data_IF_263666044908
#
_entry.id   IF_263666044908
#
_cell.length_a   1.000
_cell.length_b   1.000
_cell.length_c   1.000
_cell.angle_alpha   90.00
_cell.angle_beta   90.00
_cell.angle_gamma   90.00
#
_symmetry.space_group_name_H-M   'P 1'
#
loop_
_entity.id
_entity.type
_entity.pdbx_description
1 polymer ?
#
# COMPACT_ATOMS: atom_id res chain seq x y z
N UNK A 1 64.90 -22.54 12.92
CA UNK A 1 63.46 -22.35 13.13
C UNK A 1 62.61 -21.45 12.73
N UNK A 2 61.56 -22.03 12.25
CA UNK A 2 60.61 -20.97 11.78
C UNK A 2 59.32 -20.71 12.53
N UNK A 3 58.54 -19.61 13.14
CA UNK A 3 58.08 -19.62 13.92
C UNK A 3 56.42 -19.04 12.62
N UNK A 4 55.38 -19.67 13.10
CA UNK A 4 54.39 -19.91 12.48
C UNK A 4 53.66 -18.41 12.45
N UNK A 5 53.38 -16.97 12.19
CA UNK A 5 52.33 -16.24 12.62
C UNK A 5 50.97 -16.36 12.46
N UNK A 6 50.12 -16.63 13.48
CA UNK A 6 48.95 -16.93 13.23
C UNK A 6 48.12 -15.29 13.32
N UNK A 7 47.60 -15.72 11.86
CA UNK A 7 46.83 -14.34 11.82
C UNK A 7 45.40 -14.56 12.41
N UNK A 8 45.01 -14.22 13.33
CA UNK A 8 43.56 -14.33 13.93
C UNK A 8 42.56 -13.22 12.68
N UNK A 9 41.73 -13.89 11.69
CA UNK A 9 40.49 -13.61 10.95
C UNK A 9 39.42 -13.07 12.60
N UNK A 10 39.51 -11.33 12.58
CA UNK A 10 38.06 -11.09 12.90
C UNK A 10 36.92 -11.32 12.02
N UNK A 11 36.52 -12.06 11.81
CA UNK A 11 35.03 -12.34 11.20
C UNK A 11 34.12 -10.67 11.50
N UNK A 12 34.08 -9.98 11.22
CA UNK A 12 32.89 -8.83 11.22
C UNK A 12 31.88 -9.30 10.78
N UNK A 13 30.81 -10.34 11.56
CA UNK A 13 29.54 -10.34 10.91
C UNK A 13 28.89 -9.51 10.78
N UNK A 14 28.20 -8.88 9.32
CA UNK A 14 27.60 -7.90 9.38
C UNK A 14 26.36 -8.68 9.74
N UNK A 15 25.66 -8.59 11.10
CA UNK A 15 24.15 -9.01 11.01
C UNK A 15 23.35 -7.88 10.39
N UNK A 16 22.74 -7.70 8.99
CA UNK A 16 21.71 -7.19 8.64
C UNK A 16 20.83 -6.64 10.09
N UNK A 17 20.80 -5.46 10.41
CA UNK A 17 18.96 -5.47 11.33
C UNK A 17 18.36 -5.51 10.51
N UNK A 18 17.51 -6.95 10.38
CA UNK A 18 15.95 -6.79 10.57
C UNK A 18 15.74 -6.18 11.15
N UNK A 19 14.67 -5.26 10.84
CA UNK A 19 13.98 -4.34 11.47
C UNK A 19 12.62 -5.38 11.92
N UNK A 20 12.47 -5.23 13.24
CA UNK A 20 11.46 -6.57 14.17
C UNK A 20 10.04 -5.66 13.87
N UNK A 21 9.28 -6.52 13.81
CA UNK A 21 7.85 -6.29 13.42
C UNK A 21 7.26 -5.46 14.47
N UNK A 22 6.84 -4.20 13.96
CA UNK A 22 6.31 -2.91 14.99
C UNK A 22 4.69 -3.83 14.77
N UNK A 23 4.76 -4.99 15.75
CA UNK A 23 2.62 -5.47 15.93
C UNK A 23 2.71 -4.69 17.18
N UNK A 24 1.59 -4.53 17.35
CA UNK A 24 1.04 -3.54 17.77
C UNK A 24 -1.15 -4.23 18.23
N UNK A 25 -1.37 -4.03 18.92
CA UNK A 25 -2.38 -5.45 19.29
C UNK A 25 -3.72 -4.13 18.67
N UNK A 26 -4.96 -4.88 18.31
CA UNK A 26 -6.26 -3.36 17.76
C UNK A 26 -7.64 -4.63 18.18
N UNK A 27 -8.00 -3.06 18.87
CA UNK A 27 -9.70 -3.63 19.32
C UNK A 27 -10.71 -3.03 18.56
N UNK A 28 -11.56 -3.53 18.38
CA UNK A 28 -13.27 -3.45 17.44
C UNK A 28 -13.29 -1.93 17.92
N UNK A 29 -13.00 -1.38 19.11
CA UNK A 29 -12.70 0.47 19.29
C UNK A 29 -11.94 1.14 18.86
N UNK A 30 -11.24 0.52 18.36
CA UNK A 30 -9.82 1.46 17.67
C UNK A 30 -10.02 1.22 15.97
N UNK A 31 -10.24 2.60 15.35
CA UNK A 31 -10.46 2.21 14.33
C UNK A 31 -8.94 2.31 13.68
N UNK A 32 -8.61 1.10 13.17
CA UNK A 32 -7.09 0.28 12.14
C UNK A 32 -6.79 1.70 11.13
N UNK A 33 -5.51 2.02 11.41
CA UNK A 33 -5.34 2.94 10.20
C UNK A 33 -4.23 2.34 9.68
N UNK A 34 -4.26 2.83 8.19
CA UNK A 34 -3.70 1.40 7.11
C UNK A 34 -2.44 2.67 6.58
N UNK A 35 -1.89 3.24 7.00
CA UNK A 35 -1.08 4.12 6.36
C UNK A 35 -0.58 5.35 7.69
N UNK A 36 0.69 5.54 7.79
CA UNK A 36 0.99 6.74 9.09
C UNK A 36 2.25 7.16 8.27
N UNK A 37 3.02 8.27 8.89
CA UNK A 37 4.14 8.65 9.32
C UNK A 37 4.78 8.23 10.77
N UNK A 38 5.60 7.69 11.17
CA UNK A 38 6.64 7.43 11.94
C UNK A 38 7.48 8.63 12.18
N UNK A 39 7.55 9.01 13.33
CA UNK A 39 8.53 10.17 13.76
C UNK A 39 9.45 9.26 15.27
N UNK A 40 10.43 10.18 15.23
CA UNK A 40 11.42 9.62 16.46
C UNK A 40 10.95 10.86 17.53
N UNK A 41 11.89 10.36 18.71
CA UNK A 41 11.28 10.63 19.84
C UNK A 41 10.92 12.64 19.60
N UNK A 42 12.02 13.31 19.04
CA UNK A 42 12.04 14.79 18.67
C UNK A 42 11.08 15.13 17.80
N UNK A 43 9.94 13.97 17.21
CA UNK A 43 8.63 14.80 16.23
C UNK A 43 9.64 14.77 14.96
N UNK A 44 11.10 13.94 14.62
CA UNK A 44 11.12 14.51 12.77
C UNK A 44 10.55 13.28 12.36
N UNK A 45 10.00 13.02 11.33
CA UNK A 45 10.07 11.82 10.49
C UNK A 45 10.88 11.29 10.21
N UNK A 46 10.53 9.68 10.33
CA UNK A 46 11.69 8.34 10.17
C UNK A 46 11.24 7.75 9.01
N UNK A 47 10.05 7.26 9.08
CA UNK A 47 9.41 6.41 8.36
C UNK A 47 7.99 6.41 7.28
N UNK A 48 7.71 6.57 6.50
CA UNK A 48 6.03 6.30 6.22
C UNK A 48 6.27 4.54 5.94
N UNK A 49 4.94 4.38 6.92
CA UNK A 49 4.73 2.89 7.36
C UNK A 49 2.95 2.88 6.90
N UNK A 50 3.10 1.34 6.31
CA UNK A 50 1.95 0.85 5.77
C UNK A 50 1.63 -0.13 6.55
N UNK A 51 0.18 -0.14 7.12
CA UNK A 51 -0.45 -1.35 7.69
C UNK A 51 -0.57 -2.76 7.21
N UNK A 52 0.30 -4.28 8.09
CA UNK A 52 -0.31 -5.21 7.67
C UNK A 52 -1.50 -5.30 8.70
N UNK A 53 -2.87 -4.80 8.50
CA UNK A 53 -3.76 -5.30 9.02
C UNK A 53 -4.55 -6.91 9.41
N UNK A 54 -4.05 -7.37 10.69
CA UNK A 54 -4.95 -8.97 10.89
C UNK A 54 -6.36 -8.59 11.29
N UNK A 55 -7.16 -9.51 11.16
CA UNK A 55 -8.88 -9.68 11.09
C UNK A 55 -8.54 -11.27 11.41
N UNK A 56 -9.22 -11.89 12.51
CA UNK A 56 -9.61 -12.91 12.94
C UNK A 56 -11.28 -13.15 12.66
N UNK A 57 -12.04 -14.18 13.02
CA UNK A 57 -12.92 -14.18 12.79
C UNK A 57 -13.47 -14.72 14.35
N UNK A 58 -15.04 -13.90 14.42
CA UNK A 58 -15.29 -14.07 15.70
C UNK A 58 -16.27 -15.49 15.89
N UNK A 59 -15.72 -16.20 17.05
CA UNK A 59 -16.33 -17.55 17.60
C UNK A 59 -17.21 -18.57 16.31
N UNK A 60 -16.90 -19.96 16.16
CA UNK A 60 -17.81 -20.33 15.47
C UNK A 60 -16.64 -20.42 13.87
N UNK A 61 -16.08 -20.06 13.59
CA UNK A 61 -15.03 -20.05 12.44
C UNK A 61 -13.68 -20.99 12.60
N UNK A 62 -13.04 -21.61 12.03
CA UNK A 62 -11.40 -22.39 12.29
C UNK A 62 -11.03 -21.28 13.03
N UNK A 63 -10.35 -21.49 14.33
CA UNK A 63 -9.54 -20.65 15.04
C UNK A 63 -8.18 -20.09 14.57
N UNK A 64 -8.04 -20.90 13.19
CA UNK A 64 -6.62 -20.93 12.40
C UNK A 64 -6.83 -20.02 11.26
N UNK A 65 -8.00 -19.74 10.77
CA UNK A 65 -7.94 -18.71 9.99
C UNK A 65 -8.31 -17.36 10.34
N UNK A 66 -7.44 -16.09 8.73
CA UNK A 66 -7.60 -15.14 9.40
C UNK A 66 -7.24 -14.51 7.94
N UNK A 67 -7.77 -13.19 7.61
CA UNK A 67 -7.45 -12.24 6.73
C UNK A 67 -6.52 -10.91 7.16
N UNK A 68 -5.25 -10.77 6.34
CA UNK A 68 -4.30 -9.72 6.60
C UNK A 68 -4.73 -8.83 5.55
N UNK A 69 -5.14 -7.42 5.60
CA UNK A 69 -5.26 -6.60 4.85
C UNK A 69 -4.18 -5.65 4.21
N UNK A 70 -3.27 -5.94 3.95
CA UNK A 70 -1.80 -5.86 3.28
C UNK A 70 -1.97 -4.24 2.18
N UNK A 71 -1.43 -3.52 3.06
CA UNK A 71 -1.67 -2.24 2.64
C UNK A 71 -0.30 -1.93 1.75
N UNK A 72 -0.91 -1.02 0.51
CA UNK A 72 -0.27 -0.81 -0.89
C UNK A 72 0.22 0.46 -0.91
N UNK A 73 1.53 0.85 -0.97
CA UNK A 73 1.36 2.26 -2.30
C UNK A 73 2.21 1.99 -3.83
N UNK A 74 2.07 2.28 -4.63
CA UNK A 74 2.37 1.93 -5.87
C UNK A 74 4.17 2.57 -6.41
N UNK A 75 4.67 3.17 -5.07
CA UNK A 75 6.05 3.07 -5.28
C UNK A 75 6.87 3.40 -3.89
N UNK A 76 7.47 2.36 -3.24
CA UNK A 76 8.63 2.23 -2.27
C UNK A 76 9.88 2.17 -2.55
N UNK A 77 9.82 1.86 -0.88
CA UNK A 77 11.64 1.40 -1.44
C UNK A 77 11.29 -0.35 -1.60
N UNK A 78 12.64 -0.81 -2.76
CA UNK A 78 12.44 -1.83 -2.87
C UNK A 78 12.33 -2.86 -1.83
N UNK A 79 13.21 -2.44 -0.62
CA UNK A 79 13.09 -3.54 0.14
C UNK A 79 11.57 -3.79 1.13
N UNK A 80 10.61 -2.63 0.85
CA UNK A 80 9.42 -2.96 1.11
C UNK A 80 8.70 -4.00 0.26
N UNK A 81 8.95 -4.14 -1.06
CA UNK A 81 8.57 -5.13 -1.87
C UNK A 81 9.15 -6.64 -1.62
N UNK A 82 10.31 -6.40 -1.59
CA UNK A 82 11.30 -7.73 -1.50
C UNK A 82 10.64 -8.50 0.31
N UNK A 83 10.23 -7.73 1.40
CA UNK A 83 9.62 -7.96 2.36
C UNK A 83 8.23 -8.60 2.02
N UNK A 84 7.72 -8.15 1.23
CA UNK A 84 6.17 -8.61 0.70
C UNK A 84 5.95 -9.89 0.12
N UNK A 85 7.40 -9.89 -1.04
CA UNK A 85 7.38 -11.29 -2.03
C UNK A 85 7.26 -12.40 -1.00
N UNK A 86 8.59 -12.16 0.24
CA UNK A 86 8.71 -12.85 1.53
C UNK A 86 7.47 -13.66 2.17
N UNK A 87 6.55 -12.59 2.77
CA UNK A 87 5.37 -12.28 3.82
C UNK A 87 4.28 -13.16 2.57
N UNK A 88 4.36 -13.07 1.37
CA UNK A 88 3.10 -13.46 0.69
C UNK A 88 3.10 -15.48 0.54
N UNK A 89 4.42 -15.45 0.38
CA UNK A 89 4.87 -17.24 0.63
C UNK A 89 3.96 -17.66 1.86
N UNK A 90 3.70 -17.09 3.18
CA UNK A 90 2.90 -17.53 4.28
C UNK A 90 1.69 -17.77 4.01
N UNK A 91 1.02 -17.14 3.22
CA UNK A 91 -0.89 -17.24 3.16
C UNK A 91 -0.84 -18.57 1.89
N UNK A 92 -2.21 -18.81 2.41
CA UNK A 92 -2.75 -19.91 1.57
C UNK A 92 -2.91 -19.55 0.27
N UNK A 93 -3.85 -17.93 0.32
CA UNK A 93 -4.52 -17.22 -1.18
C UNK A 93 -3.82 -15.96 -1.09
N UNK A 94 -3.20 -14.91 -1.95
CA UNK A 94 -3.08 -13.60 -1.64
C UNK A 94 -3.98 -13.21 -2.97
N UNK A 95 -4.77 -12.55 -2.67
CA UNK A 95 -5.70 -11.49 -3.39
C UNK A 95 -5.33 -10.44 -3.87
N UNK A 96 -5.02 -10.10 -5.27
CA UNK A 96 -4.47 -8.85 -5.98
C UNK A 96 -5.67 -7.93 -6.49
N UNK A 97 -4.38 -6.56 -6.26
CA UNK A 97 -5.58 -5.97 -6.94
C UNK A 97 -4.69 -5.54 -8.53
N UNK A 98 -5.52 -5.57 -9.45
CA UNK A 98 -4.72 -5.27 -10.88
C UNK A 98 -6.25 -4.82 -11.90
N UNK A 99 -6.33 -3.86 -12.22
CA UNK A 99 -7.61 -4.01 -13.44
C UNK A 99 -7.17 -4.62 -14.46
N UNK A 100 -7.67 -5.83 -15.19
CA UNK A 100 -7.33 -6.21 -15.99
C UNK A 100 -8.32 -7.58 -16.12
N UNK A 101 -8.23 -8.63 -17.34
CA UNK A 101 -8.97 -9.80 -18.08
C UNK A 101 -8.52 -11.03 -16.78
N UNK A 102 -9.03 -11.82 -16.48
CA UNK A 102 -9.19 -12.72 -15.51
C UNK A 102 -7.87 -13.87 -16.25
N UNK A 103 -7.11 -14.06 -15.28
CA UNK A 103 -5.82 -14.98 -15.97
C UNK A 103 -4.90 -13.99 -16.87
N UNK A 104 -5.19 -13.00 -16.87
CA UNK A 104 -4.38 -11.78 -17.36
C UNK A 104 -2.74 -12.37 -16.82
N UNK A 105 -1.70 -12.83 -17.14
CA UNK A 105 -0.21 -12.88 -16.26
C UNK A 105 0.34 -11.34 -16.45
N UNK A 106 1.01 -11.03 -15.23
CA UNK A 106 2.14 -9.61 -15.18
C UNK A 106 3.29 -10.41 -15.26
N UNK A 107 3.90 -10.22 -16.09
CA UNK A 107 5.10 -9.73 -16.21
C UNK A 107 5.65 -8.71 -16.46
N UNK A 108 7.02 -8.94 -16.20
CA UNK A 108 8.02 -7.27 -16.18
C UNK A 108 8.06 -6.48 -17.51
N UNK A 109 7.63 -7.36 -18.56
CA UNK A 109 7.63 -7.00 -19.52
C UNK A 109 6.69 -6.33 -20.71
N UNK A 110 5.16 -6.80 -19.73
CA UNK A 110 3.78 -5.80 -20.13
C UNK A 110 3.77 -4.86 -19.14
N UNK A 111 4.99 -4.31 -18.44
CA UNK A 111 4.86 -3.12 -17.14
C UNK A 111 5.45 -1.92 -18.08
N UNK A 112 5.10 -1.21 -19.18
CA UNK A 112 5.03 0.10 -19.50
C UNK A 112 5.66 0.13 -21.28
N UNK A 113 5.26 -0.51 -21.50
CA UNK A 113 5.60 -0.29 -23.37
C UNK A 113 4.95 0.87 -23.95
N UNK A 114 4.28 2.38 -23.14
CA UNK A 114 3.44 2.99 -23.58
C UNK A 114 4.60 4.39 -23.23
N UNK A 115 4.63 4.98 -24.41
CA UNK A 115 5.68 6.27 -24.73
C UNK A 115 4.11 7.22 -24.21
N UNK A 116 3.51 7.09 -22.74
CA UNK A 116 2.43 8.43 -22.15
C UNK A 116 3.17 8.69 -21.51
N UNK A 117 2.90 10.65 -21.71
CA UNK A 117 3.25 11.21 -20.54
C UNK A 117 3.10 11.24 -18.76
N UNK A 118 2.27 10.52 -18.43
CA UNK A 118 2.15 9.73 -17.32
C UNK A 118 3.07 9.14 -17.30
N UNK A 119 3.67 8.18 -17.59
CA UNK A 119 3.93 7.19 -17.35
C UNK A 119 5.66 7.81 -17.36
N UNK A 120 6.22 8.61 -17.68
CA UNK A 120 7.46 9.49 -18.09
C UNK A 120 7.05 10.39 -16.52
N UNK A 121 6.45 10.65 -15.89
CA UNK A 121 6.46 11.47 -15.13
C UNK A 121 6.30 10.28 -13.68
N UNK A 122 5.82 9.02 -14.02
CA UNK A 122 5.95 7.92 -12.77
C UNK A 122 7.26 7.76 -12.63
N UNK A 123 8.04 7.54 -13.92
CA UNK A 123 9.61 6.98 -13.88
C UNK A 123 10.49 8.14 -13.34
N UNK A 124 10.11 9.65 -13.48
CA UNK A 124 10.79 10.52 -13.19
C UNK A 124 11.00 11.05 -11.63
N UNK A 125 9.57 10.66 -11.46
CA UNK A 125 9.27 10.85 -9.66
C UNK A 125 9.98 9.55 -8.87
N UNK A 126 9.65 8.64 -9.72
CA UNK A 126 11.21 7.23 -8.77
C UNK A 126 12.04 7.58 -8.71
N UNK A 127 12.77 8.32 -10.11
CA UNK A 127 14.50 8.06 -9.97
C UNK A 127 14.73 9.51 -8.93
N UNK A 128 13.80 10.49 -8.87
CA UNK A 128 14.65 11.73 -7.96
C UNK A 128 13.88 11.34 -6.54
N UNK A 129 13.18 10.31 -6.16
CA UNK A 129 13.14 10.20 -4.89
C UNK A 129 13.42 8.56 -4.46
N UNK A 130 13.90 7.83 -5.45
CA UNK A 130 15.13 6.51 -5.12
C UNK A 130 14.17 5.76 -4.85
N UNK A 131 12.65 5.69 -5.28
CA UNK A 131 11.89 4.44 -5.01
C UNK A 131 12.19 3.47 -6.03
N UNK A 132 10.96 2.41 -5.85
CA UNK A 132 10.54 1.47 -6.75
C UNK A 132 9.35 1.62 -7.33
N UNK A 133 8.81 1.38 -8.30
CA UNK A 133 7.74 0.72 -8.62
C UNK A 133 7.12 -1.01 -8.14
N UNK A 134 5.52 -0.81 -7.58
CA UNK A 134 4.78 -1.95 -7.26
C UNK A 134 4.98 -3.43 -8.12
N UNK A 135 4.79 -3.01 -9.24
CA UNK A 135 4.98 -3.90 -10.48
C UNK A 135 6.18 -4.33 -11.06
N UNK A 136 7.13 -3.73 -11.21
CA UNK A 136 8.77 -4.09 -10.89
C UNK A 136 9.06 -5.01 -10.10
N UNK A 137 8.56 -5.32 -8.93
CA UNK A 137 9.53 -5.35 -7.98
C UNK A 137 8.26 -6.84 -6.92
N UNK A 138 7.27 -7.02 -7.17
CA UNK A 138 6.07 -7.71 -6.53
C UNK A 138 6.25 -8.81 -8.01
N UNK A 139 6.49 -9.98 -7.22
CA UNK A 139 6.81 -11.43 -7.80
C UNK A 139 5.37 -12.07 -7.95
N UNK A 140 4.20 -11.62 -9.21
CA UNK A 140 2.76 -12.14 -9.27
C UNK A 140 2.95 -13.69 -9.86
N UNK A 141 3.74 -14.21 -9.95
CA UNK A 141 3.81 -15.89 -10.60
C UNK A 141 3.39 -16.75 -9.20
N UNK A 142 3.96 -16.78 -8.17
CA UNK A 142 3.50 -17.90 -7.05
C UNK A 142 2.10 -18.24 -7.44
N UNK A 143 1.16 -19.65 -7.42
CA UNK A 143 0.16 -20.12 -7.61
C UNK A 143 -0.75 -19.68 -6.87
N UNK A 144 -0.51 -18.89 -5.52
CA UNK A 144 -1.03 -18.34 -4.38
C UNK A 144 -1.75 -17.18 -4.70
N UNK A 145 -1.33 -16.70 -6.08
CA UNK A 145 -2.07 -14.99 -5.88
C UNK A 145 -3.38 -15.49 -7.05
N UNK A 146 -4.28 -14.80 -6.62
CA UNK A 146 -5.70 -15.07 -7.12
C UNK A 146 -5.72 -13.63 -7.72
N UNK A 147 -6.14 -13.57 -8.67
CA UNK A 147 -6.75 -12.17 -9.40
C UNK A 147 -8.09 -11.85 -8.46
N UNK A 148 -8.20 -10.57 -8.20
CA UNK A 148 -9.36 -10.25 -6.89
C UNK A 148 -9.84 -9.18 -7.79
N UNK A 149 -9.96 -8.20 -9.06
CA UNK A 149 -10.19 -7.18 -9.25
C UNK A 149 -10.71 -7.20 -10.78
N UNK A 150 -11.49 -6.01 -11.08
CA UNK A 150 -12.65 -6.09 -11.98
C UNK A 150 -12.17 -6.18 -13.49
N UNK A 151 -12.42 -6.17 -14.16
CA UNK A 151 -11.93 -6.18 -16.01
C UNK A 151 -11.84 -4.82 -16.38
N UNK A 152 -11.54 -4.31 -17.04
CA UNK A 152 -11.75 -3.15 -18.00
C UNK A 152 -12.93 -2.67 -18.03
N UNK A 153 -13.17 -3.44 -18.89
CA UNK A 153 -15.28 -3.64 -19.42
C UNK A 153 -15.96 -3.13 -18.48
N UNK A 154 -15.78 -3.96 -16.59
CA UNK A 154 -16.64 -4.10 -15.79
C UNK A 154 -16.27 -2.56 -14.99
N UNK A 155 -14.94 -2.25 -15.34
CA UNK A 155 -14.29 -0.33 -14.87
C UNK A 155 -15.45 0.32 -15.49
N UNK A 156 -15.30 0.08 -16.75
CA UNK A 156 -15.91 0.90 -17.79
C UNK A 156 -17.51 0.76 -17.52
N UNK A 157 -18.30 0.05 -17.24
CA UNK A 157 -19.79 -0.34 -17.04
C UNK A 157 -20.37 -0.05 -15.66
N UNK A 158 -19.06 0.10 -14.67
CA UNK A 158 -19.16 0.77 -12.93
C UNK A 158 -19.80 2.08 -13.08
N UNK A 159 -18.45 2.79 -13.91
CA UNK A 159 -18.36 4.15 -14.27
C UNK A 159 -19.75 4.82 -14.62
N UNK A 160 -20.17 4.44 -15.81
CA UNK A 160 -21.43 4.68 -16.55
C UNK A 160 -23.21 4.34 -15.13
N UNK A 161 -22.61 2.95 -14.54
CA UNK A 161 -23.59 3.20 -13.76
C UNK A 161 -23.33 4.17 -12.10
N UNK A 162 -22.76 4.74 -11.98
CA UNK A 162 -22.38 5.46 -11.34
C UNK A 162 -22.49 6.78 -11.59
N UNK A 163 -22.87 7.14 -13.09
CA UNK A 163 -22.42 8.50 -13.45
C UNK A 163 -21.31 9.14 -13.28
N UNK A 164 -19.86 8.56 -13.25
CA UNK A 164 -18.44 9.05 -12.94
C UNK A 164 -18.18 9.19 -14.42
N UNK A 165 -17.61 10.75 -14.65
CA UNK A 165 -16.67 10.79 -15.79
C UNK A 165 -15.06 11.07 -15.58
N UNK A 166 -13.61 10.94 -15.80
CA UNK A 166 -12.87 11.82 -15.95
C UNK A 166 -12.95 13.06 -15.53
N UNK A 167 -14.08 13.45 -15.81
CA UNK A 167 -14.28 15.18 -16.24
C UNK A 167 -14.76 15.65 -14.61
N UNK A 168 -15.86 14.91 -14.30
CA UNK A 168 -16.59 15.15 -13.00
C UNK A 168 -15.94 15.04 -11.90
N UNK A 169 -14.69 13.53 -12.02
CA UNK A 169 -13.70 13.26 -11.15
C UNK A 169 -12.98 14.84 -10.98
N UNK A 170 -12.26 15.12 -12.03
CA UNK A 170 -11.56 16.23 -12.00
C UNK A 170 -12.32 17.83 -11.36
N UNK A 171 -13.14 17.64 -11.63
CA UNK A 171 -14.13 18.81 -11.11
C UNK A 171 -14.04 18.85 -9.12
N UNK A 172 -14.70 17.67 -8.68
CA UNK A 172 -14.25 17.09 -7.63
C UNK A 172 -12.96 17.93 -7.16
N UNK A 173 -12.27 17.34 -7.49
CA UNK A 173 -10.33 17.31 -7.04
C UNK A 173 -10.29 18.76 -7.30
N UNK A 174 -10.76 19.44 -8.03
CA UNK A 174 -10.26 20.95 -8.18
C UNK A 174 -11.21 21.63 -7.07
N UNK A 175 -12.61 21.29 -7.08
CA UNK A 175 -13.13 22.01 -5.87
C UNK A 175 -12.27 21.88 -4.30
N UNK A 176 -12.11 20.43 -4.35
CA UNK A 176 -11.43 19.92 -3.08
C UNK A 176 -9.87 20.93 -3.11
N UNK A 177 -9.10 21.14 -3.89
CA UNK A 177 -8.09 21.53 -3.93
C UNK A 177 -8.25 23.40 -3.68
N UNK A 178 -9.47 24.15 -4.43
CA UNK A 178 -9.58 25.04 -3.78
C UNK A 178 -9.89 25.52 -2.57
N UNK A 179 -10.81 24.64 -1.99
CA UNK A 179 -11.20 24.60 -0.62
C UNK A 179 -9.93 24.12 0.66
N UNK A 180 -8.93 23.33 -0.16
CA UNK A 180 -8.11 22.73 0.71
C UNK A 180 -6.76 24.11 0.62
N UNK A 181 -6.13 24.82 -0.57
CA UNK A 181 -5.54 26.08 -0.28
C UNK A 181 -5.95 27.18 0.14
N UNK A 182 -7.39 27.31 0.38
CA UNK A 182 -7.58 28.55 1.25
C UNK A 182 -7.74 28.27 2.98
N UNK A 183 -7.85 26.82 3.02
CA UNK A 183 -7.82 26.39 4.70
C UNK A 183 -6.50 25.95 5.15
N UNK A 184 -5.47 25.10 4.57
CA UNK A 184 -4.52 25.03 4.74
C UNK A 184 -3.38 25.66 4.81
N UNK A 185 -2.88 26.25 6.10
CA UNK A 185 -1.78 27.18 6.15
C UNK A 185 -0.52 25.97 6.36
N UNK A 186 -0.70 24.83 6.19
CA UNK A 186 0.66 24.30 6.45
C UNK A 186 1.15 23.65 4.71
N UNK A 187 0.01 23.93 3.62
CA UNK A 187 0.34 23.46 2.44
C UNK A 187 1.99 23.71 2.26
N UNK A 188 3.03 22.64 1.38
CA UNK A 188 3.73 22.92 1.02
C UNK A 188 4.20 23.62 0.32
N UNK A 189 5.17 24.95 1.06
CA UNK A 189 5.48 25.71 0.46
C UNK A 189 6.62 25.58 -0.32
N UNK A 190 6.29 26.41 -1.97
CA UNK A 190 7.28 26.52 -2.73
C UNK A 190 8.88 26.69 -2.35
N UNK A 191 9.02 27.19 -1.01
CA UNK A 191 10.48 27.50 -0.17
C UNK A 191 10.76 26.00 0.29
N UNK A 192 10.12 25.38 0.54
CA UNK A 192 10.58 24.38 1.23
C UNK A 192 10.85 22.88 -0.18
N UNK A 193 10.42 23.24 -0.78
CA UNK A 193 11.17 22.06 -1.95
C UNK A 193 12.10 22.68 -2.41
N UNK A 194 12.41 24.04 -2.40
CA UNK A 194 13.54 24.64 -2.98
C UNK A 194 14.65 24.45 -2.51
N UNK A 195 14.33 24.14 -1.01
CA UNK A 195 15.46 24.18 0.14
C UNK A 195 15.40 22.43 0.11
N UNK A 196 14.63 21.49 0.03
CA UNK A 196 14.62 19.70 -0.40
C UNK A 196 15.71 19.92 -1.65
N UNK A 197 15.23 20.87 -2.68
CA UNK A 197 15.91 20.41 -4.34
C UNK A 197 17.56 20.58 -3.80
N UNK A 198 18.52 21.59 -3.00
CA UNK A 198 19.55 22.15 -2.48
C UNK A 198 19.93 21.46 -1.37
N UNK A 199 19.30 20.65 -0.64
CA UNK A 199 20.00 20.29 0.45
C UNK A 199 20.78 19.20 0.40
N UNK A 200 21.70 18.38 0.91
CA UNK A 200 22.72 17.54 1.45
C UNK A 200 22.21 16.27 1.02
N UNK A 201 20.93 15.73 1.25
CA UNK A 201 20.68 14.99 1.26
C UNK A 201 19.05 14.57 0.84
N UNK A 202 19.23 15.07 -0.87
CA UNK A 202 17.87 15.83 -1.56
C UNK A 202 17.00 14.80 -1.80
N UNK A 203 17.10 13.49 -1.86
CA UNK A 203 16.66 12.38 -2.15
C UNK A 203 15.29 11.94 -0.36
N UNK A 204 16.11 12.23 0.81
CA UNK A 204 15.12 12.19 1.93
C UNK A 204 14.48 13.30 2.09
N UNK A 205 15.03 14.47 1.98
CA UNK A 205 14.03 15.52 1.99
C UNK A 205 12.56 15.75 1.08
N UNK A 206 12.99 15.09 0.03
CA UNK A 206 11.64 15.05 -1.57
C UNK A 206 10.84 14.26 -0.66
N UNK A 207 11.54 12.85 0.06
CA UNK A 207 10.60 12.12 0.46
C UNK A 207 10.02 12.31 1.56
N UNK A 208 10.22 13.38 2.58
CA UNK A 208 9.69 13.61 3.36
C UNK A 208 8.55 14.65 3.08
N UNK A 209 8.79 16.04 2.43
CA UNK A 209 7.94 16.63 1.63
C UNK A 209 6.91 15.46 1.21
N UNK A 210 7.24 14.70 0.19
CA UNK A 210 5.92 13.91 -0.74
C UNK A 210 5.23 13.07 0.49
N UNK A 211 5.72 12.60 1.39
CA UNK A 211 4.99 11.75 2.59
C UNK A 211 3.82 12.42 3.80
N UNK A 212 4.49 13.59 3.79
CA UNK A 212 3.63 14.84 4.63
C UNK A 212 2.64 15.15 3.52
N UNK A 213 2.42 15.42 2.24
CA UNK A 213 1.28 15.77 1.63
C UNK A 213 0.66 14.48 0.67
N UNK A 214 1.30 13.37 1.25
CA UNK A 214 0.19 11.95 0.91
C UNK A 214 -0.49 11.64 2.11
N UNK A 215 0.20 11.83 3.29
CA UNK A 215 -1.24 11.70 4.43
C UNK A 215 -2.47 12.84 4.54
N UNK A 216 -1.93 13.61 3.64
CA UNK A 216 -2.75 15.32 3.50
C UNK A 216 -3.91 15.11 2.37
N UNK A 217 -4.58 14.19 1.73
CA UNK A 217 -4.70 13.34 0.31
C UNK A 217 -6.26 13.14 0.90
N UNK A 218 -6.20 12.34 2.29
CA UNK A 218 -7.66 11.95 2.61
C UNK A 218 -8.60 12.71 2.20
N UNK A 219 -8.46 14.18 2.23
CA UNK A 219 -9.98 14.83 1.64
C UNK A 219 -10.16 14.38 0.51
N UNK A 220 -9.48 14.40 -0.61
CA UNK A 220 -9.71 14.58 -1.76
C UNK A 220 -9.56 13.04 -2.32
N UNK A 221 -9.53 11.92 -1.03
CA UNK A 221 -9.76 10.59 -1.77
C UNK A 221 -11.33 10.26 -1.37
N UNK A 222 -11.55 10.90 -0.30
CA UNK A 222 -13.26 10.58 0.02
C UNK A 222 -14.18 11.65 -0.55
N UNK A 223 -13.32 13.16 -1.44
CA UNK A 223 -14.60 13.27 -2.89
C UNK A 223 -14.79 13.07 -3.73
N UNK A 224 -13.42 11.91 -4.39
CA UNK A 224 -13.56 11.01 -5.20
C UNK A 224 -14.66 10.29 -4.80
N UNK A 225 -14.24 9.72 -3.85
CA UNK A 225 -15.41 8.25 -3.47
C UNK A 225 -17.04 8.71 -3.66
N UNK A 226 -17.17 10.12 -3.24
CA UNK A 226 -18.35 10.13 -2.68
C UNK A 226 -19.67 9.88 -1.69
N UNK A 227 -20.46 9.95 -1.57
CA UNK A 227 -21.32 9.04 -0.87
C UNK A 227 -21.99 7.99 -1.04
N UNK A 228 -22.23 7.20 -2.61
CA UNK A 228 -22.39 6.58 -2.86
C UNK A 228 -21.28 5.09 -2.80
N UNK A 229 -19.90 5.78 -2.46
CA UNK A 229 -18.73 5.03 -3.39
C UNK A 229 -18.50 5.20 -4.72
N UNK A 230 -17.33 4.87 -4.94
CA UNK A 230 -16.46 4.93 -5.85
C UNK A 230 -16.27 3.84 -7.03
N UNK A 231 -16.12 4.23 -8.30
CA UNK A 231 -15.55 2.79 -8.93
C UNK A 231 -14.57 2.21 -9.05
N UNK A 232 -13.22 3.33 -8.19
CA UNK A 232 -11.91 3.04 -7.63
C UNK A 232 -11.65 2.78 -6.57
N UNK A 233 -12.84 2.43 -6.34
CA UNK A 233 -12.57 1.91 -4.67
C UNK A 233 -13.49 1.09 -4.29
N UNK A 234 -14.86 1.54 -3.68
CA UNK A 234 -15.98 0.13 -3.85
C UNK A 234 -16.07 -0.77 -4.82
N UNK A 235 -16.42 -0.25 -6.01
CA UNK A 235 -16.61 -1.70 -6.74
C UNK A 235 -15.40 -2.79 -6.92
N UNK A 236 -14.22 -2.50 -6.88
CA UNK A 236 -13.19 -3.16 -6.93
C UNK A 236 -13.02 -3.92 -5.62
N UNK A 237 -13.58 -3.27 -4.43
CA UNK A 237 -13.57 -4.16 -2.91
C UNK A 237 -14.65 -4.71 -3.09
N UNK A 238 -15.29 -4.82 -3.72
CA UNK A 238 -16.33 -5.85 -3.55
C UNK A 238 -16.17 -6.95 -4.60
N UNK A 239 -15.37 -6.75 -5.73
CA UNK A 239 -15.03 -7.73 -6.48
C UNK A 239 -13.92 -8.81 -5.34
N UNK A 240 -13.01 -7.87 -4.65
CA UNK A 240 -12.18 -8.41 -4.07
C UNK A 240 -12.59 -9.14 -3.15
N UNK A 241 -13.74 -8.95 -1.99
CA UNK A 241 -14.42 -9.74 -1.01
C UNK A 241 -15.38 -10.84 -1.80
N UNK A 242 -16.03 -10.64 -3.12
CA UNK A 242 -16.26 -11.89 -3.66
C UNK A 242 -15.68 -13.20 -3.50
N UNK A 243 -14.18 -12.32 -4.24
CA UNK A 243 -12.86 -13.33 -4.21
C UNK A 243 -12.87 -13.73 -3.23
N UNK A 244 -12.57 -13.31 -1.71
CA UNK A 244 -12.32 -13.99 -0.46
C UNK A 244 -13.56 -14.59 -0.21
N UNK A 245 -14.98 -14.87 -0.43
CA UNK A 245 -15.56 -15.62 0.05
C UNK A 245 -15.65 -17.18 -0.99
N UNK A 246 -15.00 -17.23 -2.01
CA UNK A 246 -14.97 -18.11 -2.80
C UNK A 246 -13.74 -18.75 -2.21
N UNK A 247 -13.08 -17.91 -2.10
CA UNK A 247 -11.82 -18.99 -1.75
C UNK A 247 -11.81 -19.48 -0.34
N UNK A 248 -12.47 -18.86 0.75
CA UNK A 248 -12.70 -19.13 1.90
C UNK A 248 -13.49 -20.47 1.99
N UNK A 249 -14.66 -20.64 0.83
CA UNK A 249 -15.33 -21.70 0.34
C UNK A 249 -14.68 -22.86 -0.27
N UNK A 250 -13.59 -22.88 -0.62
CA UNK A 250 -12.31 -24.10 -1.24
C UNK A 250 -11.94 -24.59 -0.12
N UNK A 251 -11.67 -24.08 1.20
CA UNK A 251 -11.60 -24.69 2.27
C UNK A 251 -9.85 -23.86 2.79
N UNK A 252 -9.22 -22.79 1.96
CA UNK A 252 -8.14 -22.02 2.45
C UNK A 252 -8.42 -21.24 3.84
N UNK A 253 -7.59 -21.26 4.23
CA UNK A 253 -7.64 -20.59 6.12
C UNK A 253 -6.86 -19.22 6.04
N UNK A 254 -5.68 -18.57 5.31
CA UNK A 254 -4.79 -17.68 5.61
C UNK A 254 -5.52 -16.48 4.32
N UNK A 255 -5.66 -15.39 4.24
CA UNK A 255 -5.63 -14.54 3.42
C UNK A 255 -4.98 -13.45 3.55
N UNK A 256 -4.19 -12.92 2.58
CA UNK A 256 -3.87 -11.26 2.25
C UNK A 256 -4.55 -10.79 1.24
N UNK A 257 -5.16 -10.04 1.12
CA UNK A 257 -5.42 -8.88 0.65
C UNK A 257 -4.57 -8.12 0.65
N UNK A 258 -4.22 -7.91 -0.65
CA UNK A 258 -2.67 -6.69 -0.94
C UNK A 258 -3.46 -5.54 -1.87
N UNK A 259 -3.91 -4.27 -1.59
CA UNK A 259 -4.47 -3.57 -2.27
C UNK A 259 -3.57 -2.24 -1.72
N UNK A 260 -3.91 -1.27 -2.60
CA UNK A 260 -3.40 0.54 -1.82
C UNK A 260 -4.71 0.76 -0.72
N UNK A 261 -3.90 1.82 0.03
CA UNK A 261 -4.22 1.65 1.42
C UNK A 261 -5.63 2.45 1.19
N UNK A 262 -5.70 3.59 0.53
CA UNK A 262 -7.43 4.20 -0.08
C UNK A 262 -8.40 2.88 0.25
N UNK A 263 -8.00 1.63 -0.09
CA UNK A 263 -8.85 0.79 -0.08
C UNK A 263 -9.45 -0.31 1.11
N UNK A 264 -8.40 -0.06 2.17
CA UNK A 264 -8.45 -0.88 3.25
C UNK A 264 -9.46 -0.70 4.35
N UNK A 265 -10.14 0.79 4.78
CA UNK A 265 -10.78 1.43 5.46
C UNK A 265 -12.41 0.51 5.18
N UNK A 266 -12.60 0.64 4.01
CA UNK A 266 -14.09 -0.05 3.64
C UNK A 266 -14.05 -1.41 3.88
N UNK A 267 -12.89 -1.83 3.29
CA UNK A 267 -12.75 -3.55 3.21
C UNK A 267 -12.52 -4.06 4.42
N UNK A 268 -12.53 -3.59 5.73
CA UNK A 268 -11.95 -3.23 6.96
C UNK A 268 -13.57 -3.29 7.81
N UNK A 269 -14.08 -2.76 7.43
CA UNK A 269 -15.36 -2.32 7.67
C UNK A 269 -16.67 -3.40 6.96
N UNK A 270 -16.18 -3.77 5.94
CA UNK A 270 -16.95 -5.38 5.52
C UNK A 270 -16.56 -6.68 5.83
N UNK A 271 -15.31 -6.88 6.56
CA UNK A 271 -15.03 -7.88 7.12
C UNK A 271 -15.39 -8.11 8.27
N UNK A 272 -15.48 -6.80 8.85
CA UNK A 272 -16.48 -6.76 10.23
C UNK A 272 -17.96 -7.05 10.63
N UNK A 273 -18.32 -6.30 9.41
CA UNK A 273 -20.15 -6.46 9.25
C UNK A 273 -20.54 -7.84 8.46
N UNK A 274 -19.98 -8.24 7.66
CA UNK A 274 -20.39 -9.17 6.64
C UNK A 274 -19.85 -10.27 7.22
N UNK A 275 -18.34 -10.32 7.41
CA UNK A 275 -17.63 -11.77 7.40
C UNK A 275 -17.64 -12.38 8.78
N UNK A 276 -18.01 -11.25 9.62
CA UNK A 276 -18.03 -11.49 11.19
C UNK A 276 -16.60 -11.80 11.36
N UNK A 277 -15.48 -10.88 11.28
CA UNK A 277 -14.49 -10.70 11.60
C UNK A 277 -14.07 -9.72 12.55
N UNK A 278 -12.99 -9.96 13.44
CA UNK A 278 -12.57 -8.46 14.41
C UNK A 278 -10.97 -8.32 14.09
N UNK A 279 -10.70 -6.80 14.61
CA UNK A 279 -9.39 -6.67 14.59
C UNK A 279 -8.62 -7.78 15.62
N UNK A 280 -7.50 -7.66 15.08
CA UNK A 280 -6.46 -8.87 16.41
C UNK A 280 -5.58 -7.78 16.79
N UNK A 281 -4.62 -7.19 15.00
CA UNK A 281 -3.32 -7.33 15.88
C UNK A 281 -2.86 -6.32 13.97
N UNK A 282 -2.07 -5.12 14.26
CA UNK A 282 -1.37 -4.28 12.93
C UNK A 282 -0.31 -4.44 12.90
N UNK A 283 0.65 -5.25 11.68
CA UNK A 283 2.42 -5.12 12.03
C UNK A 283 2.48 -3.88 11.03
N UNK A 284 3.22 -2.87 11.36
CA UNK A 284 3.33 -1.69 10.82
C UNK A 284 4.92 -1.96 10.33
N UNK A 285 4.95 -1.36 8.43
CA UNK A 285 5.93 -1.69 7.96
C UNK A 285 6.43 -0.69 7.03
N UNK A 286 7.71 -0.17 6.97
CA UNK A 286 8.35 1.10 6.75
C UNK A 286 8.58 0.88 4.95
N UNK A 287 7.78 1.49 4.41
CA UNK A 287 7.61 1.63 3.13
C UNK A 287 8.58 2.00 2.46
N UNK A 288 8.53 3.54 2.61
CA UNK A 288 9.67 4.92 2.57
C UNK A 288 10.17 5.20 3.57
N UNK A 289 11.62 5.14 3.79
CA UNK A 289 12.52 5.90 4.87
C UNK A 289 12.80 6.62 4.71
N UNK A 290 13.12 7.47 6.25
CA UNK A 290 12.70 9.01 6.01
C UNK A 290 13.78 9.33 6.48
N UNK A 291 15.04 8.42 7.31
CA UNK A 291 15.88 8.79 8.14
C UNK A 291 17.26 9.56 7.22
#
# INVERSE_FOLDING_TARGET
>A
MKFPLLLSLLLVSLTAFAQAPDVTPVTEADKTKFLRIKSDTKNTPVALQLANARYVPISGIPADMYVDLISAVHIADKSYYENLNTLFQTYDVVLYELVAEEGTKISNENTGDGKSMLSILQHGMKNVLGLSFQLDEIDYSPNNFVHADISPTDFKNSMNEKGESFFSMFMRMWLVSLQQQATNPNAVNDIDLLVALFSGNRERDLKVIAAKQFMDMDPIMNAIEGDSGSTIITARNLKALKVLRREIEKGHKTFAIFYGAAHMPEMATVLMQEFKFKPDQVNWVDAWDLR
#
